data_IF_162996052664
#
_entry.id   IF_162996052664
#
_cell.length_a   1.000
_cell.length_b   1.000
_cell.length_c   1.000
_cell.angle_alpha   90.00
_cell.angle_beta   90.00
_cell.angle_gamma   90.00
#
_symmetry.space_group_name_H-M   'P 1'
#
loop_
_entity.id
_entity.type
_entity.pdbx_description
1 polymer ?
#
# COMPACT_ATOMS: atom_id res chain seq x y z
N UNK A 1 -17.85 -14.17 -9.10
CA UNK A 1 -17.20 -12.80 -7.98
C UNK A 1 -17.11 -13.31 -6.81
N UNK A 2 -15.79 -13.31 -6.40
CA UNK A 2 -15.39 -13.38 -4.88
C UNK A 2 -16.20 -12.59 -3.92
N UNK A 3 -16.66 -13.06 -2.92
CA UNK A 3 -17.53 -11.99 -1.94
C UNK A 3 -16.25 -10.86 -1.32
N UNK A 4 -16.57 -10.05 -1.17
CA UNK A 4 -15.13 -8.91 -0.66
C UNK A 4 -14.75 -9.18 0.78
N UNK A 5 -15.63 -10.10 1.57
CA UNK A 5 -15.36 -10.12 2.97
C UNK A 5 -14.57 -11.39 3.07
N UNK A 6 -14.65 -12.41 1.86
CA UNK A 6 -13.93 -13.94 1.64
C UNK A 6 -12.58 -13.14 1.02
N UNK A 7 -12.35 -12.33 0.31
CA UNK A 7 -10.81 -11.85 -0.04
C UNK A 7 -10.50 -11.19 1.06
N UNK A 8 -10.46 -10.73 1.60
CA UNK A 8 -10.49 -9.92 3.36
C UNK A 8 -9.75 -11.18 3.43
N UNK A 9 -10.60 -12.03 4.44
CA UNK A 9 -10.22 -12.96 4.91
C UNK A 9 -8.73 -13.56 4.09
N UNK A 10 -9.22 -14.19 2.99
CA UNK A 10 -7.90 -14.69 2.83
C UNK A 10 -6.65 -13.77 2.08
N UNK A 11 -6.81 -12.83 1.81
CA UNK A 11 -5.79 -11.72 2.06
C UNK A 11 -4.85 -11.78 3.13
N UNK A 12 -5.64 -11.67 4.17
CA UNK A 12 -5.09 -11.52 6.00
C UNK A 12 -4.52 -12.82 5.91
N UNK A 13 -5.01 -14.04 5.61
CA UNK A 13 -4.46 -15.28 5.81
C UNK A 13 -3.25 -15.75 5.30
N UNK A 14 -2.89 -15.00 3.93
CA UNK A 14 -1.48 -14.84 3.00
C UNK A 14 -0.84 -13.72 3.67
N UNK A 15 -1.22 -12.56 3.82
CA UNK A 15 0.16 -11.82 3.99
C UNK A 15 0.64 -12.14 5.65
N UNK A 16 -0.24 -12.87 6.56
CA UNK A 16 0.57 -13.42 7.82
C UNK A 16 1.03 -14.50 7.40
N UNK A 17 1.29 -15.44 6.29
CA UNK A 17 1.69 -16.58 5.96
C UNK A 17 2.04 -16.53 4.65
N UNK A 18 3.21 -15.80 4.36
CA UNK A 18 3.81 -15.53 2.87
C UNK A 18 4.61 -16.68 2.38
N UNK A 19 4.63 -17.86 3.25
CA UNK A 19 4.96 -18.80 2.58
C UNK A 19 4.63 -19.97 1.89
N UNK A 20 3.02 -19.74 1.92
CA UNK A 20 1.68 -19.74 1.16
C UNK A 20 2.37 -19.51 -0.39
N UNK A 21 3.18 -18.60 -0.56
CA UNK A 21 3.84 -18.33 -1.86
C UNK A 21 4.48 -19.22 -2.37
N UNK A 22 5.14 -19.54 -1.61
CA UNK A 22 6.60 -20.92 -1.90
C UNK A 22 5.44 -22.48 -2.13
N UNK A 23 4.68 -22.64 -1.20
CA UNK A 23 4.10 -23.52 -1.74
C UNK A 23 2.75 -23.50 -3.33
N UNK A 24 2.49 -22.56 -3.17
CA UNK A 24 1.93 -21.80 -4.62
C UNK A 24 3.28 -22.31 -5.70
N UNK A 25 4.31 -21.63 -6.16
CA UNK A 25 4.94 -21.55 -6.69
C UNK A 25 5.82 -23.06 -7.32
N UNK A 26 5.58 -23.92 -6.16
CA UNK A 26 6.59 -25.05 -6.52
C UNK A 26 5.24 -26.02 -7.30
N UNK A 27 3.96 -25.42 -7.12
CA UNK A 27 3.29 -26.53 -8.24
C UNK A 27 2.36 -25.70 -9.61
N UNK A 28 3.39 -24.20 -9.69
CA UNK A 28 2.86 -23.47 -10.37
C UNK A 28 3.75 -23.50 -12.17
N UNK A 29 3.45 -23.44 -13.21
CA UNK A 29 3.68 -23.82 -14.51
C UNK A 29 3.37 -21.96 -14.70
N UNK A 30 4.57 -20.92 -13.96
CA UNK A 30 4.73 -19.58 -14.06
C UNK A 30 5.66 -19.33 -15.13
N UNK A 31 5.85 -18.51 -16.19
CA UNK A 31 7.08 -17.75 -16.19
C UNK A 31 7.90 -17.19 -15.36
N UNK A 32 9.56 -17.40 -15.74
CA UNK A 32 10.29 -17.23 -14.51
C UNK A 32 9.76 -15.52 -13.70
N UNK A 33 9.88 -14.77 -14.77
CA UNK A 33 9.60 -13.28 -14.26
C UNK A 33 8.11 -12.90 -13.15
N UNK A 34 7.10 -14.04 -13.73
CA UNK A 34 6.47 -13.90 -12.94
C UNK A 34 6.78 -14.41 -11.73
N UNK A 35 6.81 -15.27 -11.14
CA UNK A 35 7.69 -16.46 -9.98
C UNK A 35 8.47 -15.42 -9.46
N UNK A 36 9.27 -14.72 -9.76
CA UNK A 36 10.04 -13.35 -9.04
C UNK A 36 9.11 -12.11 -8.70
N UNK A 37 8.20 -11.89 -9.38
CA UNK A 37 7.61 -10.44 -9.00
C UNK A 37 6.53 -11.54 -7.74
N UNK A 38 5.96 -12.49 -7.87
CA UNK A 38 5.55 -13.22 -6.21
C UNK A 38 6.52 -13.63 -5.34
N UNK A 39 7.51 -13.80 -5.81
CA UNK A 39 8.44 -14.48 -4.60
C UNK A 39 8.91 -12.83 -3.67
N UNK A 40 9.09 -11.72 -4.44
CA UNK A 40 8.77 -10.33 -3.71
C UNK A 40 7.81 -9.87 -2.85
N UNK A 41 6.70 -10.50 -3.45
CA UNK A 41 5.75 -10.38 -2.84
C UNK A 41 5.50 -10.67 -0.98
N UNK A 42 6.71 -11.79 -0.67
CA UNK A 42 7.30 -12.21 0.48
C UNK A 42 7.53 -11.20 1.69
N UNK A 43 8.06 -10.00 0.85
CA UNK A 43 8.24 -8.55 1.49
C UNK A 43 7.08 -7.48 1.51
N UNK A 44 6.35 -8.12 1.84
CA UNK A 44 4.90 -7.11 1.70
C UNK A 44 5.09 -6.47 3.32
N UNK A 45 4.55 -5.47 3.15
CA UNK A 45 4.28 -4.69 4.24
C UNK A 45 2.82 -4.27 4.56
N UNK A 46 2.49 -4.81 5.42
CA UNK A 46 0.80 -4.52 6.08
C UNK A 46 1.27 -3.64 7.04
N UNK A 47 0.08 -2.55 6.97
CA UNK A 47 -0.41 -1.70 8.45
C UNK A 47 -1.33 -0.99 7.90
N UNK A 48 -0.80 0.51 9.16
CA UNK A 48 -1.67 1.12 8.78
C UNK A 48 -1.45 2.97 8.51
N UNK A 49 -1.97 3.66 7.53
CA UNK A 49 -1.33 4.32 6.61
C UNK A 49 -2.19 5.42 6.58
N UNK A 50 -1.95 6.67 6.67
CA UNK A 50 -2.38 8.15 6.25
C UNK A 50 -1.89 8.28 4.94
N UNK A 51 -3.02 8.45 4.02
CA UNK A 51 -2.67 9.09 2.41
C UNK A 51 -2.67 10.91 2.52
N UNK A 52 -1.43 11.46 2.66
CA UNK A 52 -1.35 12.95 2.87
C UNK A 52 -1.65 13.24 1.37
N UNK A 53 -1.55 13.04 0.16
CA UNK A 53 -1.94 13.25 -0.88
C UNK A 53 -1.68 12.49 -2.14
N UNK A 54 -2.49 12.73 -3.74
CA UNK A 54 -2.41 12.49 -4.78
C UNK A 54 -1.33 12.98 -5.59
N UNK A 55 -0.38 12.59 -6.46
CA UNK A 55 0.25 12.64 -7.18
C UNK A 55 0.07 12.29 -8.86
N UNK A 56 0.51 12.87 -9.61
CA UNK A 56 0.51 11.89 -10.88
C UNK A 56 1.02 10.83 -11.22
N UNK A 57 2.14 10.51 -10.11
CA UNK A 57 2.89 8.69 -10.08
C UNK A 57 2.57 8.04 -9.16
N UNK A 58 1.52 8.59 -8.01
CA UNK A 58 1.01 7.82 -7.03
C UNK A 58 0.63 8.43 -5.95
N UNK A 59 0.19 7.63 -5.17
CA UNK A 59 -0.43 8.27 -4.08
C UNK A 59 0.92 8.41 -2.62
N UNK A 60 1.56 9.55 -1.91
CA UNK A 60 2.00 9.54 -0.45
C UNK A 60 0.82 9.03 0.38
N UNK A 61 1.96 8.04 0.83
CA UNK A 61 1.47 7.00 2.44
C UNK A 61 2.12 7.17 3.27
N UNK A 62 1.80 7.82 4.71
CA UNK A 62 3.02 8.08 6.10
C UNK A 62 2.34 6.42 6.80
N UNK A 63 3.35 5.60 7.23
CA UNK A 63 3.06 4.77 8.19
C UNK A 63 2.66 5.42 9.38
N UNK A 64 1.87 4.96 10.40
CA UNK A 64 1.64 5.78 11.65
C UNK A 64 2.89 5.01 12.67
N UNK A 65 3.09 4.19 12.41
CA UNK A 65 4.25 3.49 13.48
C UNK A 65 5.58 4.11 13.03
N UNK A 66 5.89 4.53 12.27
CA UNK A 66 7.31 4.93 12.18
C UNK A 66 7.38 6.53 11.52
N UNK A 67 6.21 6.83 10.61
CA UNK A 67 6.43 8.26 10.01
C UNK A 67 7.35 8.01 8.01
N UNK A 68 7.75 6.46 8.17
CA UNK A 68 8.19 6.17 6.74
C UNK A 68 7.37 6.73 5.58
N UNK A 69 7.53 7.23 4.71
CA UNK A 69 7.03 7.77 3.35
C UNK A 69 7.22 6.65 2.71
N UNK A 70 5.89 6.49 1.95
CA UNK A 70 5.84 6.09 0.63
C UNK A 70 5.41 6.19 -0.56
N UNK A 71 6.00 6.10 -1.78
CA UNK A 71 5.14 6.67 -3.27
C UNK A 71 4.71 5.13 -3.63
N UNK A 72 3.39 4.99 -3.43
CA UNK A 72 2.35 4.07 -3.93
C UNK A 72 1.75 3.88 -5.08
N UNK A 73 1.65 3.10 -6.24
CA UNK A 73 0.50 3.11 -7.26
C UNK A 73 -0.38 3.07 -7.86
N UNK A 74 -0.85 3.50 -8.31
CA UNK A 74 -2.64 2.69 -8.44
C UNK A 74 -2.24 1.55 -9.79
N UNK A 75 -2.74 0.77 -10.03
CA UNK A 75 -2.64 -0.57 -10.72
C UNK A 75 -3.59 -0.09 -11.81
N UNK A 76 -5.22 -0.50 -11.43
CA UNK A 76 -6.17 -0.27 -12.63
C UNK A 76 -6.57 1.15 -12.45
N UNK A 77 -7.01 1.96 -11.43
CA UNK A 77 -7.04 2.76 -10.82
C UNK A 77 -6.54 3.84 -9.61
N UNK A 78 -6.37 4.95 -10.15
CA UNK A 78 -5.49 5.94 -9.43
C UNK A 78 -6.40 5.75 -8.06
N UNK A 79 -5.40 6.23 -6.91
CA UNK A 79 -5.98 6.06 -5.19
C UNK A 79 -7.07 7.18 -5.08
N UNK A 80 -6.89 8.32 -5.91
CA UNK A 80 -7.90 9.41 -5.99
C UNK A 80 -9.18 8.98 -6.40
N UNK A 81 -9.09 7.41 -8.09
CA UNK A 81 -10.22 7.81 -7.98
C UNK A 81 -10.86 6.55 -7.25
N UNK A 82 -9.82 5.45 -6.46
CA UNK A 82 -10.35 4.73 -5.62
C UNK A 82 -11.25 5.23 -4.23
N UNK A 83 -10.82 6.40 -3.93
CA UNK A 83 -11.25 7.44 -2.89
C UNK A 83 -11.74 8.67 -2.87
N UNK A 84 -12.16 9.20 -4.17
CA UNK A 84 -12.94 10.13 -4.41
C UNK A 84 -13.75 10.98 -3.07
N UNK A 85 -14.23 10.31 -2.56
CA UNK A 85 -15.23 10.79 -1.78
C UNK A 85 -14.65 10.56 0.09
N UNK A 86 -13.27 9.87 0.10
CA UNK A 86 -12.25 10.23 1.35
C UNK A 86 -11.94 11.18 1.95
N UNK A 87 -12.36 11.80 2.94
CA UNK A 87 -11.55 12.48 3.27
C UNK A 87 -10.18 12.85 3.30
N UNK A 88 -9.64 14.36 2.80
CA UNK A 88 -8.17 13.77 2.98
C UNK A 88 -7.77 14.82 4.25
N UNK A 89 -6.52 14.66 4.42
CA UNK A 89 -5.65 13.58 4.56
C UNK A 89 -6.54 12.46 5.15
N UNK A 90 -6.46 10.82 4.64
CA UNK A 90 -7.26 9.68 4.84
C UNK A 90 -6.43 8.75 5.97
N UNK A 91 -6.68 7.60 6.71
CA UNK A 91 -6.53 6.69 7.46
C UNK A 91 -7.23 5.44 6.91
N UNK A 92 -6.22 4.87 6.93
CA UNK A 92 -6.36 3.31 6.45
C UNK A 92 -5.72 2.43 6.74
N UNK A 93 -6.08 1.17 6.95
CA UNK A 93 -5.49 -0.35 6.74
C UNK A 93 -5.14 -0.35 4.90
N UNK A 94 -4.05 -0.82 4.59
CA UNK A 94 -3.90 -1.54 3.31
C UNK A 94 -2.18 -2.42 3.34
N UNK A 95 -2.18 -3.02 2.56
CA UNK A 95 -0.48 -3.97 2.13
C UNK A 95 -0.25 -3.52 0.92
N UNK A 96 1.07 -3.33 0.89
CA UNK A 96 2.35 -2.64 0.52
C UNK A 96 2.79 -4.03 -0.36
N UNK A 97 3.24 -4.09 -1.71
CA UNK A 97 3.70 -4.78 -2.47
C UNK A 97 4.80 -4.36 -3.71
N UNK A 98 6.15 -5.20 -3.64
CA UNK A 98 6.98 -4.72 -4.33
C UNK A 98 6.32 -4.99 -6.11
N UNK A 99 6.68 -4.39 -6.80
CA UNK A 99 6.06 -4.70 -8.32
C UNK A 99 7.25 -4.20 -9.10
N UNK A 100 7.65 -5.07 -9.76
CA UNK A 100 9.15 -4.44 -10.53
C UNK A 100 9.80 -2.99 -9.67
N UNK A 101 9.44 -2.12 -10.27
CA UNK A 101 10.07 -0.81 -10.04
C UNK A 101 8.82 0.67 -9.26
N UNK A 102 8.11 -0.13 -8.49
CA UNK A 102 6.91 0.46 -8.06
C UNK A 102 6.70 -0.17 -7.05
N UNK A 103 5.76 0.51 -5.72
CA UNK A 103 5.36 -0.04 -4.91
C UNK A 103 3.26 0.04 -5.45
N UNK A 104 2.44 -0.87 -5.40
CA UNK A 104 1.75 -1.11 -5.18
C UNK A 104 0.49 -2.02 -4.23
N UNK A 105 -0.78 -1.94 -4.03
CA UNK A 105 -1.46 -2.71 -2.92
C UNK A 105 -2.00 -3.98 -3.81
N UNK A 106 -2.46 -4.84 -2.81
CA UNK A 106 -3.44 -6.07 -3.35
C UNK A 106 -4.42 -5.78 -3.20
N UNK A 107 -5.18 -4.21 -3.74
CA UNK A 107 -6.48 -3.42 -3.41
C UNK A 107 -7.30 -3.54 -2.50
N UNK A 108 -7.08 -4.25 -1.40
CA UNK A 108 -7.74 -4.32 -0.46
C UNK A 108 -7.59 -3.84 0.83
N UNK A 109 -8.57 -2.41 0.98
CA UNK A 109 -8.07 -1.62 2.11
C UNK A 109 -9.71 -1.24 2.71
N UNK A 110 -9.31 -1.08 3.75
CA UNK A 110 -10.29 -0.10 4.51
C UNK A 110 -9.88 0.91 5.16
N UNK A 111 -10.95 1.92 4.87
CA UNK A 111 -10.79 3.13 5.27
C UNK A 111 -11.40 3.51 6.63
N UNK A 112 -10.78 4.16 7.80
CA UNK A 112 -11.30 4.43 8.48
C UNK A 112 -12.06 5.77 8.38
N UNK A 113 -13.07 6.07 9.07
CA UNK A 113 -13.97 7.54 9.13
C UNK A 113 -13.96 8.72 10.28
N UNK A 114 -12.29 9.31 10.20
CA UNK A 114 -11.49 9.95 10.66
C UNK A 114 -11.22 11.15 9.40
N UNK A 115 -12.04 12.05 10.42
CA UNK A 115 -11.60 13.59 9.82
C UNK A 115 -10.59 14.32 10.39
N UNK A 116 -9.33 14.64 10.26
CA UNK A 116 -8.15 15.82 11.05
C UNK A 116 -8.19 16.80 10.88
N UNK A 117 -7.97 17.47 11.86
CA UNK A 117 -7.88 19.19 12.08
C UNK A 117 -6.52 19.69 11.74
N UNK A 118 -6.83 20.73 11.38
CA UNK A 118 -5.95 21.71 10.96
C UNK A 118 -4.32 21.15 11.51
N UNK A 119 -3.59 21.08 12.59
CA UNK A 119 -2.86 20.59 13.23
C UNK A 119 -2.31 19.81 12.56
N UNK A 120 -3.11 18.22 12.33
CA UNK A 120 -2.61 17.16 12.15
C UNK A 120 -2.21 17.10 10.74
N UNK A 121 -3.01 17.99 10.07
CA UNK A 121 -2.99 18.34 8.42
C UNK A 121 -1.51 18.71 7.84
N UNK A 122 -0.95 19.53 9.34
CA UNK A 122 0.13 20.75 8.88
C UNK A 122 1.35 19.49 8.98
N UNK A 123 0.93 18.74 10.18
CA UNK A 123 1.59 17.76 10.77
C UNK A 123 2.66 16.51 9.84
N UNK A 124 1.45 15.75 9.32
CA UNK A 124 1.82 15.10 8.18
C UNK A 124 2.28 15.68 6.75
N UNK A 125 2.20 17.00 6.51
CA UNK A 125 1.92 17.69 5.40
C UNK A 125 3.84 17.95 5.51
N UNK A 126 4.37 17.99 7.02
CA UNK A 126 5.84 18.81 7.60
C UNK A 126 6.37 17.00 7.11
N UNK A 127 5.93 15.64 7.85
CA UNK A 127 6.63 14.41 7.53
C UNK A 127 6.98 14.19 6.37
N UNK A 128 6.14 14.35 4.96
CA UNK A 128 6.25 14.21 3.36
C UNK A 128 7.25 15.31 3.41
N UNK A 129 7.07 16.99 3.64
CA UNK A 129 7.96 17.16 2.83
C UNK A 129 9.28 17.48 3.56
N UNK A 130 9.80 16.36 4.94
CA UNK A 130 11.08 16.17 5.11
C UNK A 130 11.58 14.93 4.71
N UNK A 131 10.89 14.10 4.60
CA UNK A 131 11.11 13.19 3.74
C UNK A 131 11.72 13.26 1.90
N UNK A 132 10.67 14.45 1.79
CA UNK A 132 10.76 14.69 0.14
C UNK A 132 12.16 15.33 0.07
N UNK A 133 12.48 16.35 0.75
CA UNK A 133 13.84 16.80 1.17
C UNK A 133 14.91 16.12 1.60
N UNK A 134 14.87 15.17 1.80
CA UNK A 134 16.15 14.21 1.81
C UNK A 134 16.53 12.77 1.43
N UNK A 135 15.46 12.75 0.09
CA UNK A 135 15.05 11.80 -0.37
C UNK A 135 14.99 10.36 0.07
N UNK A 136 14.38 11.00 1.11
CA UNK A 136 13.82 9.24 2.12
C UNK A 136 12.39 8.77 1.89
N UNK A 137 11.84 9.28 0.31
CA UNK A 137 10.34 8.78 -0.28
C UNK A 137 10.98 7.36 -0.82
N UNK A 138 10.25 6.73 -0.42
CA UNK A 138 10.26 4.60 -0.55
C UNK A 138 9.50 5.20 -1.65
N UNK A 139 9.92 4.24 -3.00
CA UNK A 139 9.59 4.04 -4.42
C UNK A 139 9.34 2.51 -4.51
N UNK A 140 9.98 1.77 -3.53
CA UNK A 140 10.18 0.23 -3.70
C UNK A 140 10.49 -0.20 -2.14
N UNK A 141 10.07 -1.22 -2.05
CA UNK A 141 10.63 -2.02 -1.13
C UNK A 141 11.76 -3.23 -1.41
#
# INVERSE_FOLDING_TARGET
MIDPQDAVEVAHFLWERTWIIDDYLERSDLPEEHMEILKSWKQCITGRFIIERHLKKGSVFISIDDNSVFLVNGIVSSWEEMLRNAPMPTLLDATFLPFKNAIISDGLVSVMPIIFGPNSKADFKEIYMDAKRNGEIKARI
#
